data_IF_556742183411
#
_entry.id   IF_556742183411
#
_cell.length_a   1.000
_cell.length_b   1.000
_cell.length_c   1.000
_cell.angle_alpha   90.00
_cell.angle_beta   90.00
_cell.angle_gamma   90.00
#
_symmetry.space_group_name_H-M   'P 1'
#
loop_
_entity.id
_entity.type
_entity.pdbx_description
1 polymer ?
#
# COMPACT_ATOMS: atom_id res chain seq x y z
N UNK A 1 -11.37 -8.83 13.49
CA UNK A 1 -11.63 -9.39 12.08
C UNK A 1 -12.01 -7.90 10.70
N UNK A 2 -10.71 -7.47 10.91
CA UNK A 2 -11.16 -6.36 9.50
C UNK A 2 -11.35 -7.34 8.02
N UNK A 3 -12.65 -7.22 7.46
CA UNK A 3 -12.63 -7.71 5.84
C UNK A 3 -12.71 -6.76 5.17
N UNK A 4 -11.00 -6.74 5.00
CA UNK A 4 -10.20 -6.09 3.51
C UNK A 4 -10.98 -7.00 2.85
N UNK A 5 -11.66 -6.63 1.51
CA UNK A 5 -11.82 -7.44 0.45
C UNK A 5 -11.14 -7.73 -0.33
N UNK A 6 -10.75 -9.15 -0.23
CA UNK A 6 -9.83 -9.58 -1.88
C UNK A 6 -9.41 -8.31 -2.42
N UNK A 7 -10.08 -7.63 -3.31
CA UNK A 7 -10.33 -6.83 -4.49
C UNK A 7 -9.20 -5.63 -3.91
N UNK A 8 -9.30 -5.26 -2.57
CA UNK A 8 -8.42 -3.92 -2.11
C UNK A 8 -7.06 -4.51 -1.92
N UNK A 9 -6.75 -5.86 -1.41
CA UNK A 9 -5.69 -6.24 -1.40
C UNK A 9 -4.98 -6.49 -3.10
N UNK A 10 -5.32 -7.04 -3.91
CA UNK A 10 -4.85 -6.95 -4.91
C UNK A 10 -4.94 -6.12 -5.52
N UNK A 11 -5.73 -4.97 -5.82
CA UNK A 11 -5.31 -3.28 -6.12
C UNK A 11 -4.25 -2.67 -5.38
N UNK A 12 -4.15 -2.56 -4.22
CA UNK A 12 -3.22 -2.40 -3.34
C UNK A 12 -1.56 -2.57 -3.60
N UNK A 13 -1.32 -4.30 -4.01
CA UNK A 13 -0.35 -5.24 -4.85
C UNK A 13 -0.40 -4.82 -6.03
N UNK A 14 -0.76 -4.20 -7.16
CA UNK A 14 -0.48 -3.91 -8.76
C UNK A 14 -0.08 -2.35 -7.96
N UNK A 15 -0.95 -1.53 -7.67
CA UNK A 15 -0.41 -0.36 -6.99
C UNK A 15 1.23 -0.06 -7.39
N UNK A 16 1.42 -1.26 -5.85
CA UNK A 16 2.72 -1.10 -5.30
C UNK A 16 3.81 -1.34 -6.56
N UNK A 17 3.30 -2.47 -7.00
CA UNK A 17 4.25 -2.74 -8.06
C UNK A 17 4.32 -1.49 -9.45
N UNK A 18 3.07 -0.90 -9.52
CA UNK A 18 3.26 0.22 -10.83
C UNK A 18 4.46 1.36 -9.78
N UNK A 19 4.33 1.74 -8.65
CA UNK A 19 4.99 2.60 -8.05
C UNK A 19 6.51 2.20 -8.15
N UNK A 20 6.83 1.02 -7.97
CA UNK A 20 8.03 0.09 -7.87
C UNK A 20 9.00 0.83 -9.18
N UNK A 21 7.81 0.05 -10.20
CA UNK A 21 8.22 -0.31 -11.96
C UNK A 21 8.98 1.52 -11.93
N UNK A 22 7.60 2.23 -11.77
CA UNK A 22 8.15 3.90 -12.02
C UNK A 22 9.08 4.68 -11.13
N UNK A 23 9.98 4.04 -10.38
CA UNK A 23 10.20 5.04 -9.35
C UNK A 23 9.89 6.16 -8.47
N UNK A 24 8.16 5.73 -8.31
CA UNK A 24 7.98 6.42 -7.79
C UNK A 24 7.66 6.25 -6.28
N UNK A 25 7.27 6.89 -5.21
CA UNK A 25 7.14 7.02 -3.88
C UNK A 25 6.06 7.12 -3.07
N UNK A 26 4.71 7.36 -4.44
CA UNK A 26 3.53 8.11 -3.77
C UNK A 26 2.45 7.62 -4.75
N UNK A 27 1.53 6.98 -4.36
CA UNK A 27 0.21 7.14 -5.61
C UNK A 27 -0.77 6.58 -4.47
N UNK A 28 -1.91 7.49 -5.22
CA UNK A 28 -3.63 7.89 -4.82
C UNK A 28 -4.53 7.07 -5.67
N UNK A 29 -5.43 6.24 -5.02
CA UNK A 29 -6.51 5.84 -5.54
C UNK A 29 -8.22 6.08 -5.12
N UNK A 30 -8.63 5.87 -5.80
CA UNK A 30 -10.32 5.69 -4.83
C UNK A 30 -10.90 4.45 -5.01
N UNK A 31 -10.65 4.15 -4.03
CA UNK A 31 -11.68 2.63 -3.33
C UNK A 31 -13.29 2.81 -3.08
N UNK A 32 -14.21 2.13 -3.20
CA UNK A 32 -15.72 2.07 -2.81
C UNK A 32 -15.84 1.28 -1.94
N UNK A 33 -15.67 1.01 -0.50
CA UNK A 33 -16.62 -0.09 0.15
C UNK A 33 -17.92 0.00 0.91
N UNK A 34 -18.43 -0.71 1.35
CA UNK A 34 -19.79 -0.06 1.80
C UNK A 34 -20.78 0.68 1.39
N UNK A 35 -20.81 1.19 -0.09
CA UNK A 35 -21.47 2.38 -0.41
C UNK A 35 -20.71 3.78 -0.20
N UNK A 36 -19.39 3.63 0.15
CA UNK A 36 -18.69 4.81 0.51
C UNK A 36 -17.46 5.05 -0.31
N UNK A 37 -17.01 6.06 -0.43
CA UNK A 37 -15.45 6.09 -1.24
C UNK A 37 -14.77 6.51 -0.19
N UNK A 38 -13.47 6.19 -0.56
CA UNK A 38 -12.30 6.33 0.28
C UNK A 38 -11.51 6.62 -0.45
N UNK A 39 -10.22 7.76 -0.35
CA UNK A 39 -9.05 7.93 -1.05
C UNK A 39 -8.02 6.72 -0.04
N UNK A 40 -7.45 6.15 -0.97
CA UNK A 40 -6.44 5.20 -0.53
C UNK A 40 -5.33 5.37 -1.15
N UNK A 41 -4.04 5.43 -0.14
CA UNK A 41 -2.54 6.13 -0.34
C UNK A 41 -1.66 4.98 -0.05
N UNK A 42 -0.80 4.81 -1.08
CA UNK A 42 0.13 3.69 -0.48
C UNK A 42 1.45 4.47 -0.82
N UNK A 43 2.55 4.69 -0.34
CA UNK A 43 3.78 5.28 -0.16
C UNK A 43 5.01 4.11 0.13
N UNK A 44 5.85 4.33 -0.31
CA UNK A 44 7.22 3.73 -0.59
C UNK A 44 8.31 4.50 0.43
N UNK A 45 8.69 4.46 1.42
CA UNK A 45 9.49 4.95 1.81
C UNK A 45 10.97 4.40 2.13
N UNK A 46 12.09 4.56 1.58
CA UNK A 46 13.26 4.07 1.73
C UNK A 46 13.47 3.18 3.02
N UNK A 47 13.67 1.96 3.24
CA UNK A 47 14.22 1.71 4.61
C UNK A 47 15.72 1.02 4.27
N UNK A 48 16.63 1.77 5.41
CA UNK A 48 17.97 1.27 5.47
C UNK A 48 18.13 -0.12 5.86
N UNK A 49 19.19 -0.37 6.10
CA UNK A 49 19.22 -2.16 6.51
C UNK A 49 18.84 -1.93 8.52
N UNK A 50 19.43 -0.97 8.53
CA UNK A 50 19.10 -0.90 10.11
C UNK A 50 17.82 -0.75 10.34
N UNK A 51 17.32 0.02 9.91
CA UNK A 51 15.32 0.33 10.47
C UNK A 51 14.91 -0.38 9.33
N UNK A 52 15.24 -1.75 8.48
CA UNK A 52 14.98 -2.84 8.33
C UNK A 52 14.91 -4.09 9.61
N UNK A 53 16.20 -4.04 10.05
CA UNK A 53 16.41 -5.06 11.45
C UNK A 53 15.01 -4.42 12.32
N UNK A 54 15.00 -3.24 12.55
CA UNK A 54 14.29 -2.66 13.88
C UNK A 54 12.26 -2.77 13.31
N UNK A 55 12.38 -2.98 12.37
CA UNK A 55 10.79 -3.24 11.92
C UNK A 55 10.41 -4.99 11.57
N UNK A 56 11.43 -5.46 12.15
CA UNK A 56 10.86 -7.26 11.70
C UNK A 56 11.08 -8.00 12.87
N UNK A 57 12.31 -7.22 13.89
CA UNK A 57 11.84 -7.87 15.61
C UNK A 57 10.61 -7.25 16.16
N UNK A 58 9.88 -6.43 15.91
CA UNK A 58 8.89 -6.24 16.66
C UNK A 58 7.34 -6.20 16.49
#
# INVERSE_FOLDING_TARGET
MTFVSHTVETGLAHLTEALLANQKHHAETVVCAQGKFYKAEVRLEPLDAEALADHLDG
#
